data_IF_952236017137
#
_entry.id   IF_952236017137
#
_cell.length_a   1.000
_cell.length_b   1.000
_cell.length_c   1.000
_cell.angle_alpha   90.00
_cell.angle_beta   90.00
_cell.angle_gamma   90.00
#
_symmetry.space_group_name_H-M   'P 1'
#
loop_
_entity.id
_entity.type
_entity.pdbx_description
1 polymer ?
#
# COMPACT_ATOMS: atom_id res chain seq x y z
N UNK A 1 11.78 -20.42 9.55
CA UNK A 1 10.46 -19.30 9.55
C UNK A 1 10.96 -18.66 8.30
N UNK A 2 10.36 -18.60 6.71
CA UNK A 2 10.78 -18.12 5.89
C UNK A 2 9.84 -18.68 4.51
N UNK A 3 8.90 -18.89 3.74
CA UNK A 3 7.96 -18.77 3.35
C UNK A 3 6.44 -18.28 3.06
N UNK A 4 5.81 -18.13 4.25
CA UNK A 4 4.54 -17.44 4.55
C UNK A 4 4.37 -16.62 5.12
N UNK A 5 5.70 -15.82 5.96
CA UNK A 5 5.02 -14.45 6.08
C UNK A 5 5.59 -13.15 5.12
N UNK A 6 6.32 -13.63 4.68
CA UNK A 6 6.66 -12.72 3.08
C UNK A 6 5.90 -12.65 2.02
N UNK A 7 5.51 -13.85 1.98
CA UNK A 7 4.38 -14.40 0.79
C UNK A 7 3.31 -13.76 1.83
N UNK A 8 2.93 -13.74 2.45
CA UNK A 8 0.75 -13.13 2.72
C UNK A 8 1.37 -11.70 2.86
N UNK A 9 2.31 -11.22 3.28
CA UNK A 9 2.80 -9.67 2.98
C UNK A 9 2.51 -9.44 1.49
N UNK A 10 3.42 -9.88 0.31
CA UNK A 10 3.28 -10.12 -0.97
C UNK A 10 1.87 -9.76 -1.57
N UNK A 11 1.45 -11.12 -1.34
CA UNK A 11 0.08 -11.43 -1.48
C UNK A 11 -1.18 -10.19 -1.15
N UNK A 12 -1.44 -9.53 0.34
CA UNK A 12 -1.70 -8.40 0.41
C UNK A 12 -1.19 -7.33 -0.42
N UNK A 13 -0.07 -6.89 -0.62
CA UNK A 13 0.17 -5.80 -1.41
C UNK A 13 -0.33 -5.85 -3.08
N UNK A 14 -0.45 -6.95 -3.68
CA UNK A 14 -0.80 -7.18 -4.99
C UNK A 14 -2.16 -6.86 -4.74
N UNK A 15 -3.18 -6.45 -3.80
CA UNK A 15 -4.47 -6.47 -3.78
C UNK A 15 -4.64 -4.56 -4.08
N UNK A 16 -3.80 -4.26 -3.31
CA UNK A 16 -3.84 -2.53 -3.21
C UNK A 16 -3.62 -2.25 -4.61
N UNK A 17 -3.06 -2.30 -5.55
CA UNK A 17 -3.29 -1.58 -6.69
C UNK A 17 -4.97 -0.98 -7.23
N UNK A 18 -5.52 -2.27 -7.44
CA UNK A 18 -7.02 -2.32 -8.35
C UNK A 18 -7.93 -1.45 -7.57
N UNK A 19 -7.73 -1.05 -6.06
CA UNK A 19 -8.27 -0.33 -5.33
C UNK A 19 -7.96 1.17 -4.95
N UNK A 20 -6.50 1.02 -5.50
CA UNK A 20 -5.73 2.63 -5.29
C UNK A 20 -5.57 3.34 -6.41
N UNK A 21 -5.59 2.52 -7.32
CA UNK A 21 -5.78 3.19 -8.64
C UNK A 21 -6.96 4.32 -9.07
N UNK A 22 -8.02 3.73 -9.04
CA UNK A 22 -8.87 4.46 -9.27
C UNK A 22 -9.04 5.59 -8.29
N UNK A 23 -8.94 5.23 -6.94
CA UNK A 23 -8.88 6.64 -6.01
C UNK A 23 -7.68 7.33 -6.46
N UNK A 24 -6.83 7.27 -6.67
CA UNK A 24 -5.54 8.40 -6.97
C UNK A 24 -5.90 9.34 -8.66
N UNK A 25 -6.44 8.45 -9.46
CA UNK A 25 -6.77 8.96 -10.79
C UNK A 25 -8.18 10.30 -10.22
N UNK A 26 -9.61 9.55 -9.53
CA UNK A 26 -10.53 10.21 -9.62
C UNK A 26 -9.66 11.85 -8.45
N UNK A 27 -9.12 11.33 -7.44
CA UNK A 27 -8.84 12.54 -6.39
C UNK A 27 -7.94 13.66 -7.28
N UNK A 28 -6.84 13.47 -8.26
CA UNK A 28 -6.48 14.19 -9.16
C UNK A 28 -6.92 14.53 -10.49
N UNK A 29 -7.73 14.21 -10.60
CA UNK A 29 -8.47 14.90 -11.92
C UNK A 29 -9.44 15.59 -11.27
N UNK A 30 -10.04 15.51 -10.04
CA UNK A 30 -10.64 16.80 -9.41
C UNK A 30 -9.99 17.87 -9.09
N UNK A 31 -8.71 17.53 -8.19
CA UNK A 31 -7.96 18.56 -8.06
C UNK A 31 -7.01 19.61 -9.16
N UNK A 32 -7.20 18.65 -10.12
CA UNK A 32 -6.27 19.12 -11.14
C UNK A 32 -6.91 18.78 -12.58
N UNK A 33 -7.61 19.15 -12.99
CA UNK A 33 -8.05 18.62 -14.06
C UNK A 33 -7.37 18.75 -15.17
N UNK A 34 -6.69 17.66 -16.04
CA UNK A 34 -6.00 17.64 -17.58
C UNK A 34 -4.96 18.00 -17.50
N UNK A 35 -3.73 18.56 -15.91
CA UNK A 35 -2.89 19.20 -16.25
C UNK A 35 -1.59 17.82 -15.31
N UNK A 36 -2.77 17.10 -14.57
CA UNK A 36 -1.78 16.06 -13.05
C UNK A 36 -0.85 15.15 -13.98
N UNK A 37 -1.32 14.75 -14.89
CA UNK A 37 -0.37 13.88 -16.03
C UNK A 37 0.94 14.51 -15.87
N UNK A 38 1.21 15.78 -16.67
CA UNK A 38 2.33 16.60 -17.09
C UNK A 38 3.07 16.54 -15.71
N UNK A 39 2.07 17.45 -14.62
CA UNK A 39 2.98 17.19 -13.64
C UNK A 39 3.60 16.30 -12.68
N UNK A 40 2.86 14.86 -13.25
CA UNK A 40 3.51 13.59 -12.72
C UNK A 40 4.28 13.66 -13.14
N UNK A 41 5.21 13.62 -14.46
CA UNK A 41 6.41 13.10 -14.99
C UNK A 41 7.49 14.39 -14.59
N UNK A 42 7.10 15.53 -14.22
CA UNK A 42 7.38 16.69 -13.87
C UNK A 42 8.70 16.45 -12.41
N UNK A 43 7.36 16.36 -11.54
CA UNK A 43 7.38 16.00 -10.04
C UNK A 43 7.97 14.67 -9.29
N UNK A 44 7.62 13.63 -10.42
CA UNK A 44 8.07 12.46 -9.33
C UNK A 44 9.04 11.66 -10.51
N UNK A 45 9.93 11.45 -9.21
CA UNK A 45 11.12 11.37 -10.25
C UNK A 45 11.47 9.55 -9.84
N UNK A 46 11.61 8.94 -11.43
CA UNK A 46 12.34 7.78 -11.00
C UNK A 46 10.96 6.92 -11.59
N UNK A 47 9.40 7.57 -11.86
CA UNK A 47 8.81 7.06 -12.41
C UNK A 47 8.37 7.11 -13.99
N UNK A 48 8.36 6.48 -14.90
CA UNK A 48 7.86 6.55 -16.11
C UNK A 48 6.15 6.26 -16.53
N UNK A 49 5.66 6.88 -16.94
CA UNK A 49 4.51 7.27 -17.41
C UNK A 49 4.15 6.30 -18.41
N UNK A 50 2.90 5.38 -18.03
CA UNK A 50 2.64 4.50 -19.25
C UNK A 50 2.37 5.48 -20.78
N UNK A 51 1.94 4.34 -21.64
CA UNK A 51 1.42 4.57 -23.30
C UNK A 51 0.70 5.73 -23.35
N UNK A 52 -0.15 5.94 -22.22
CA UNK A 52 -1.38 7.01 -22.18
C UNK A 52 -1.38 8.09 -21.18
N UNK A 53 0.06 8.37 -20.75
CA UNK A 53 0.57 9.41 -19.88
C UNK A 53 0.35 9.01 -18.23
N UNK A 54 -0.54 7.82 -18.03
CA UNK A 54 -0.90 7.65 -16.87
C UNK A 54 0.23 7.16 -15.66
N UNK A 55 0.26 7.27 -14.46
CA UNK A 55 1.30 6.53 -13.60
C UNK A 55 1.49 5.52 -13.90
N UNK A 56 2.45 4.83 -13.55
CA UNK A 56 2.34 3.21 -13.59
C UNK A 56 1.37 2.67 -12.65
N UNK A 57 0.63 1.80 -12.76
CA UNK A 57 -0.57 0.94 -12.25
C UNK A 57 0.24 -0.21 -11.11
N UNK A 58 1.47 -0.11 -10.93
CA UNK A 58 1.99 -0.68 -10.03
C UNK A 58 2.31 0.16 -8.63
N UNK A 59 2.09 -0.71 -7.29
CA UNK A 59 1.25 0.04 -5.82
C UNK A 59 2.55 0.83 -6.11
N UNK A 60 3.95 0.76 -5.91
CA UNK A 60 5.66 1.75 -5.74
C UNK A 60 4.64 3.33 -6.67
N UNK A 61 4.23 3.28 -7.91
CA UNK A 61 4.00 4.73 -8.56
C UNK A 61 2.84 5.22 -7.89
N UNK A 62 1.80 4.31 -7.38
CA UNK A 62 0.62 4.96 -7.06
C UNK A 62 0.53 5.65 -5.53
N UNK A 63 1.47 5.15 -4.44
CA UNK A 63 2.16 5.23 -3.35
C UNK A 63 3.15 6.41 -3.39
N UNK A 64 3.79 6.64 -4.10
CA UNK A 64 5.12 7.56 -4.63
C UNK A 64 3.82 8.90 -4.92
N UNK A 65 3.00 8.30 -5.89
CA UNK A 65 1.87 9.99 -5.89
C UNK A 65 1.52 10.40 -5.37
N UNK A 66 0.75 9.66 -4.33
CA UNK A 66 0.33 9.82 -3.28
C UNK A 66 1.32 10.69 -2.42
N UNK A 67 2.17 10.66 -2.05
CA UNK A 67 3.10 11.10 -0.99
C UNK A 67 3.63 12.38 -1.85
N UNK A 68 3.58 12.76 -3.00
CA UNK A 68 4.35 13.91 -3.87
C UNK A 68 3.19 14.73 -4.16
N UNK A 69 1.97 14.34 -4.43
CA UNK A 69 0.34 15.63 -4.57
C UNK A 69 -0.17 15.60 -3.26
N UNK A 70 0.44 14.75 -2.01
CA UNK A 70 -0.57 15.07 -0.87
C UNK A 70 -1.32 16.16 -0.57
N UNK A 71 -1.17 17.57 -0.84
CA UNK A 71 -1.52 18.43 -0.23
C UNK A 71 -2.27 19.21 -1.42
N UNK A 72 -2.71 18.43 -2.73
CA UNK A 72 -2.76 19.01 -3.73
C UNK A 72 -4.21 18.01 -3.91
N UNK A 73 -3.99 17.12 -3.72
CA UNK A 73 -4.61 15.89 -4.46
C UNK A 73 -5.56 14.90 -2.78
N UNK A 74 -4.95 14.70 -2.13
CA UNK A 74 -5.53 14.11 -0.89
C UNK A 74 -5.58 14.42 0.42
N UNK A 75 -5.14 15.44 0.55
CA UNK A 75 -5.24 16.24 2.12
C UNK A 75 -6.30 16.84 2.48
N UNK A 76 -7.44 16.60 1.87
CA UNK A 76 -9.26 16.86 1.74
C UNK A 76 -9.81 15.89 1.97
N UNK A 77 -9.44 14.56 1.91
CA UNK A 77 -10.23 13.27 2.14
C UNK A 77 -9.19 12.80 3.08
N UNK A 78 -7.73 12.58 3.21
CA UNK A 78 -7.05 11.80 4.17
C UNK A 78 -6.10 12.55 4.77
N UNK A 79 -5.74 12.22 6.39
CA UNK A 79 -5.48 13.12 7.23
C UNK A 79 -3.97 12.56 7.62
N UNK A 80 -3.15 13.35 7.98
CA UNK A 80 -2.24 13.14 8.44
C UNK A 80 -1.68 11.64 8.69
N UNK A 81 -2.35 10.72 9.35
CA UNK A 81 -2.55 9.52 9.86
C UNK A 81 -2.54 8.56 8.67
N UNK A 82 -3.20 8.68 7.80
CA UNK A 82 -3.05 7.95 6.27
C UNK A 82 -1.61 8.42 5.34
N UNK A 83 -1.28 9.80 5.82
CA UNK A 83 -0.19 9.88 4.72
C UNK A 83 1.48 9.11 5.48
N UNK A 84 0.96 8.74 6.71
CA UNK A 84 2.29 7.85 7.45
C UNK A 84 1.87 6.88 7.29
N UNK A 85 0.49 6.02 6.78
CA UNK A 85 0.69 5.18 6.20
C UNK A 85 1.13 4.50 4.67
N UNK A 86 0.87 5.79 3.75
CA UNK A 86 1.59 5.73 2.74
C UNK A 86 3.04 5.22 2.78
N UNK A 87 3.79 6.51 3.32
CA UNK A 87 5.13 6.58 3.99
C UNK A 87 5.51 4.91 4.26
N UNK A 88 4.73 4.17 5.31
CA UNK A 88 5.53 3.32 5.69
C UNK A 88 4.80 2.03 4.99
N UNK A 89 4.04 2.53 3.66
CA UNK A 89 3.82 1.02 3.05
C UNK A 89 4.74 1.19 1.98
N UNK A 90 5.73 2.07 1.64
CA UNK A 90 6.43 2.50 0.59
C UNK A 90 7.79 1.59 1.08
N UNK A 91 7.58 2.11 2.37
CA UNK A 91 8.92 1.02 2.98
C UNK A 91 9.22 -0.39 3.08
N UNK A 92 7.74 -0.81 3.14
CA UNK A 92 7.13 -2.35 3.02
C UNK A 92 7.48 -2.76 1.70
N UNK A 93 7.39 -2.47 0.93
CA UNK A 93 7.42 -2.43 -0.64
C UNK A 93 8.89 -2.68 -1.35
N UNK A 94 9.31 -1.46 -0.40
CA UNK A 94 11.17 -1.32 -0.84
C UNK A 94 11.41 -2.88 -0.02
N UNK A 95 11.49 -3.06 1.05
CA UNK A 95 11.70 -4.26 1.95
C UNK A 95 11.81 -5.40 0.77
N UNK A 96 10.47 -5.74 0.35
CA UNK A 96 9.84 -6.59 -0.54
C UNK A 96 10.32 -6.88 -1.63
N UNK A 97 11.22 -5.80 -2.42
CA UNK A 97 11.74 -5.58 -3.55
C UNK A 97 13.36 -6.27 -3.19
N UNK A 98 13.96 -6.19 -1.96
CA UNK A 98 15.27 -6.49 -1.37
C UNK A 98 15.29 -7.27 -1.58
N UNK A 99 14.09 -8.30 -1.15
CA UNK A 99 14.43 -9.85 -0.96
C UNK A 99 14.37 -10.06 0.59
N UNK A 100 13.98 -8.38 1.49
CA UNK A 100 14.18 -9.02 2.73
C UNK A 100 13.23 -9.66 3.82
N UNK A 101 13.63 -10.40 4.63
CA UNK A 101 13.33 -11.18 5.35
C UNK A 101 11.71 -10.60 6.63
N UNK A 102 10.82 -10.81 6.66
CA UNK A 102 9.43 -10.00 7.27
C UNK A 102 9.47 -11.17 8.66
N UNK A 103 9.20 -10.61 9.99
CA UNK A 103 8.94 -10.85 11.23
C UNK A 103 7.16 -11.37 11.24
N UNK A 104 7.01 -12.00 12.01
CA UNK A 104 5.41 -12.27 12.23
C UNK A 104 5.01 -10.80 12.80
N UNK A 105 5.54 -10.06 13.59
CA UNK A 105 5.31 -8.68 13.67
C UNK A 105 5.46 -7.70 12.74
N UNK A 106 6.29 -8.02 11.95
CA UNK A 106 6.51 -7.13 11.05
C UNK A 106 5.29 -7.12 9.71
N UNK A 107 4.80 -8.38 9.46
CA UNK A 107 4.13 -8.80 8.53
C UNK A 107 3.01 -8.45 9.13
N UNK A 108 2.17 -8.83 10.27
CA UNK A 108 1.15 -7.97 11.42
C UNK A 108 0.80 -6.76 11.17
N UNK A 109 2.18 -5.78 11.26
CA UNK A 109 2.07 -4.64 11.15
C UNK A 109 1.67 -3.75 9.53
N UNK A 110 2.57 -4.55 8.69
CA UNK A 110 2.60 -4.65 7.21
C UNK A 110 0.70 -4.67 6.77
N UNK A 111 0.15 -5.63 7.29
CA UNK A 111 -1.18 -5.91 6.84
C UNK A 111 -2.26 -4.80 7.50
N UNK A 112 -1.77 -4.75 8.72
CA UNK A 112 -2.86 -3.34 9.30
C UNK A 112 -2.19 -2.36 8.48
N UNK A 113 -1.44 -2.21 8.33
CA UNK A 113 -1.56 -0.49 7.86
C UNK A 113 -1.80 -0.74 6.16
N UNK A 114 -1.94 -1.23 5.31
CA UNK A 114 -2.88 -1.98 4.36
C UNK A 114 -4.46 -1.74 4.71
N UNK A 115 -4.56 -2.81 5.49
CA UNK A 115 -6.13 -2.72 5.93
C UNK A 115 -6.41 -1.12 5.96
N UNK A 116 -5.96 -0.10 6.95
CA UNK A 116 -6.61 1.01 7.72
C UNK A 116 -6.06 1.98 6.19
N UNK A 117 -5.26 1.63 5.56
CA UNK A 117 -4.94 2.76 3.45
C UNK A 117 -6.37 2.45 3.12
N UNK A 118 -6.77 0.99 3.21
CA UNK A 118 -7.98 0.18 2.51
C UNK A 118 -9.57 0.53 2.83
N UNK A 119 -9.51 1.02 4.26
CA UNK A 119 -10.86 1.26 5.11
C UNK A 119 -10.49 3.04 4.55
N UNK A 120 -9.73 4.13 4.81
CA UNK A 120 -9.84 5.31 4.81
C UNK A 120 -10.32 5.85 3.38
N UNK A 121 -10.19 4.75 2.09
CA UNK A 121 -10.77 5.19 0.99
C UNK A 121 -11.80 4.53 0.18
N UNK A 122 -12.55 3.98 1.06
CA UNK A 122 -13.58 3.12 1.29
C UNK A 122 -13.96 1.80 0.28
N UNK A 123 -12.38 0.93 0.71
CA UNK A 123 -12.25 0.09 -0.46
C UNK A 123 -12.32 -1.30 0.69
N UNK A 124 -13.83 -1.53 0.93
CA UNK A 124 -14.01 -2.74 2.46
C UNK A 124 -13.69 -3.92 1.80
N UNK A 125 -13.82 -4.65 0.67
CA UNK A 125 -13.71 -5.87 0.11
C UNK A 125 -12.08 -6.28 0.18
N UNK A 126 -11.04 -5.26 -0.21
CA UNK A 126 -10.03 -5.61 0.00
C UNK A 126 -9.50 -5.56 1.23
N UNK A 127 -10.18 -4.50 2.67
CA UNK A 127 -10.06 -4.27 3.87
C UNK A 127 -10.28 -5.89 4.10
N UNK A 128 -11.52 -6.20 3.71
CA UNK A 128 -11.49 -7.66 4.56
C UNK A 128 -10.93 -9.03 4.46
N UNK A 129 -10.72 -8.78 3.02
CA UNK A 129 -9.41 -9.52 2.40
C UNK A 129 -7.80 -9.62 3.32
N UNK A 130 -7.68 -8.06 3.37
CA UNK A 130 -6.53 -7.70 4.50
C UNK A 130 -6.24 -8.00 6.19
N UNK A 131 -7.64 -8.03 6.27
CA UNK A 131 -7.74 -8.69 7.49
C UNK A 131 -8.23 -9.93 8.27
N UNK A 132 -8.49 -11.16 6.69
CA UNK A 132 -8.33 -12.44 7.48
C UNK A 132 -6.90 -12.85 6.59
N UNK A 133 -6.15 -12.08 6.13
CA UNK A 133 -4.63 -12.85 5.77
C UNK A 133 -3.89 -12.06 7.16
N UNK A 134 -4.15 -11.32 7.68
CA UNK A 134 -3.55 -10.58 8.97
C UNK A 134 -4.40 -11.51 10.22
N UNK A 135 -5.24 -12.22 9.91
CA UNK A 135 -5.65 -13.15 11.66
C UNK A 135 -4.85 -14.43 11.03
N UNK A 136 -4.79 -14.89 10.06
CA UNK A 136 -4.06 -16.04 9.34
C UNK A 136 -2.22 -16.26 9.84
N UNK A 137 -1.86 -14.55 9.79
CA UNK A 137 -0.23 -14.52 10.44
C UNK A 137 -0.33 -14.65 11.60
N UNK A 138 -1.36 -14.10 12.99
CA UNK A 138 -1.62 -14.23 14.25
C UNK A 138 -1.40 -15.47 14.84
N UNK A 139 -2.71 -16.38 13.95
CA UNK A 139 -3.32 -17.24 14.68
C UNK A 139 -1.57 -18.55 14.19
N UNK A 140 -1.24 -18.32 13.33
CA UNK A 140 0.17 -19.02 12.74
C UNK A 140 1.06 -18.84 14.19
N UNK A 141 1.24 -17.53 13.80
CA UNK A 141 2.79 -17.09 15.17
C UNK A 141 2.10 -17.43 16.46
N UNK A 142 0.73 -17.63 17.20
CA UNK A 142 0.27 -17.69 18.46
C UNK A 142 0.91 -19.89 18.12
N UNK A 143 0.00 -20.26 17.64
CA UNK A 143 0.51 -21.55 17.23
C UNK A 143 2.00 -22.35 17.34
N UNK A 144 3.10 -21.63 16.76
CA UNK A 144 3.95 -21.55 16.28
C UNK A 144 5.02 -21.26 18.20
N UNK A 145 4.41 -20.24 18.87
CA UNK A 145 4.86 -19.84 19.83
C UNK A 145 4.48 -21.02 21.12
N UNK A 146 3.30 -21.28 21.73
CA UNK A 146 2.90 -22.70 22.47
C UNK A 146 3.58 -24.09 21.94
N UNK A 147 4.35 -23.80 20.86
CA UNK A 147 4.51 -25.29 20.69
C UNK A 147 6.07 -24.94 21.28
N UNK A 148 6.67 -23.57 21.07
CA UNK A 148 8.14 -23.27 21.28
C UNK A 148 8.15 -23.26 22.91
N UNK A 149 7.27 -23.08 23.56
CA UNK A 149 7.02 -23.18 24.71
C UNK A 149 6.55 -24.54 25.58
N UNK A 150 6.57 -25.44 24.86
CA UNK A 150 6.71 -27.24 25.15
C UNK A 150 8.34 -27.50 25.50
#
# INVERSE_FOLDING_TARGET
MDRSTRQTVFEGMELLPAALAPFVEKRLDSAMPGIWQREFVERVKGLHPDASGKPGRDLASLLKVMITFWKVGFATALGPTERALVSELLEVRHKLAHDEAFSYDDAERALDSMRRLMAAIGAGDVEDQLSGSRETILRTKYRELARNEE
#
